data_IF_164361226929
#
_entry.id   IF_164361226929
#
_cell.length_a   1.000
_cell.length_b   1.000
_cell.length_c   1.000
_cell.angle_alpha   90.00
_cell.angle_beta   90.00
_cell.angle_gamma   90.00
#
_symmetry.space_group_name_H-M   'P 1'
#
loop_
_entity.id
_entity.type
_entity.pdbx_description
1 polymer ?
#
# COMPACT_ATOMS: atom_id res chain seq x y z
N UNK A 1 -1.86 0.97 -10.72
CA UNK A 1 -0.74 0.19 -9.73
C UNK A 1 -1.13 -1.36 -10.52
N UNK A 2 -0.64 -1.85 -10.65
CA UNK A 2 -0.52 -3.52 -11.15
C UNK A 2 -0.37 -4.45 -10.29
N UNK A 3 -1.47 -4.64 -9.47
CA UNK A 3 -2.12 -5.52 -8.85
C UNK A 3 -1.67 -7.21 -8.66
N UNK A 4 -0.58 -7.68 -9.59
CA UNK A 4 -0.47 -8.71 -9.13
C UNK A 4 -0.20 -9.69 -8.94
N UNK A 5 0.49 -9.10 -7.87
CA UNK A 5 0.96 -9.61 -6.71
C UNK A 5 0.15 -9.96 -5.50
N UNK A 6 -1.16 -9.50 -5.60
CA UNK A 6 -2.53 -9.26 -5.21
C UNK A 6 -3.41 -10.52 -5.57
N UNK A 7 -3.58 -11.11 -6.73
CA UNK A 7 -4.14 -11.72 -7.43
C UNK A 7 -4.71 -12.68 -7.03
N UNK A 8 -3.64 -13.61 -7.01
CA UNK A 8 -4.25 -14.71 -6.01
C UNK A 8 -4.79 -15.00 -4.45
N UNK A 9 -4.45 -13.60 -4.19
CA UNK A 9 -6.11 -13.04 -2.91
C UNK A 9 -6.91 -13.23 -2.78
N UNK A 10 -8.08 -14.38 -2.18
CA UNK A 10 -9.84 -14.63 -2.35
C UNK A 10 -10.18 -13.52 -1.59
N UNK A 11 -9.71 -13.26 -0.62
CA UNK A 11 -10.43 -13.00 0.98
C UNK A 11 -8.93 -12.38 1.59
N UNK A 12 -9.80 -11.45 2.20
CA UNK A 12 -8.20 -10.72 3.60
C UNK A 12 -9.27 -10.36 4.67
N UNK A 13 -8.68 -10.77 5.83
CA UNK A 13 -9.62 -10.49 7.00
C UNK A 13 -8.95 -9.91 8.44
N UNK A 14 -9.42 -9.27 8.95
CA UNK A 14 -8.96 -8.90 10.28
C UNK A 14 -9.40 -9.46 11.22
N UNK A 15 -9.74 -10.45 12.30
CA UNK A 15 -10.43 -11.06 13.24
C UNK A 15 -10.24 -10.35 14.40
N UNK A 16 -8.98 -9.80 14.58
CA UNK A 16 -8.42 -8.88 15.96
C UNK A 16 -7.32 -7.90 15.62
N UNK A 17 -6.81 -7.11 16.42
CA UNK A 17 -6.16 -6.04 16.16
C UNK A 17 -4.52 -6.47 15.71
N UNK A 18 -4.24 -7.27 16.26
CA UNK A 18 -3.01 -7.87 15.57
C UNK A 18 -2.94 -9.17 14.35
N UNK A 19 -3.87 -9.53 13.82
CA UNK A 19 -3.93 -11.16 13.24
C UNK A 19 -4.39 -9.91 11.59
N UNK A 20 -3.61 -10.51 10.60
CA UNK A 20 -4.54 -10.60 9.14
C UNK A 20 -4.44 -11.95 8.65
N UNK A 21 -5.53 -12.10 8.00
CA UNK A 21 -5.51 -13.39 7.74
C UNK A 21 -5.73 -13.49 5.74
N UNK A 22 -5.00 -13.68 4.79
CA UNK A 22 -5.31 -14.02 3.52
C UNK A 22 -6.09 -15.00 3.12
N UNK A 23 -6.84 -15.37 2.78
CA UNK A 23 -7.08 -16.67 1.77
C UNK A 23 -6.80 -16.97 0.39
N UNK A 24 -5.64 -17.57 -0.14
CA UNK A 24 -5.70 -18.17 -1.59
C UNK A 24 -6.67 -18.47 -2.17
N UNK A 25 -6.33 -18.43 -3.54
CA UNK A 25 -7.00 -19.36 -4.53
C UNK A 25 -6.22 -20.20 -4.95
N UNK A 26 -4.97 -21.01 -4.41
CA UNK A 26 -4.36 -22.05 -4.53
C UNK A 26 -3.25 -21.81 -4.25
N UNK A 27 -2.30 -23.00 -4.35
CA UNK A 27 -1.08 -22.47 -2.86
C UNK A 27 0.03 -21.66 -3.97
N UNK A 28 0.87 -20.94 -3.22
CA UNK A 28 2.11 -19.91 -3.58
C UNK A 28 2.69 -19.78 -2.71
N UNK A 29 3.98 -20.94 -3.20
CA UNK A 29 5.02 -20.65 -2.60
C UNK A 29 5.92 -19.21 -2.33
N UNK A 30 5.71 -18.38 -3.30
CA UNK A 30 6.49 -16.64 -3.60
C UNK A 30 5.80 -15.70 -2.80
N UNK A 31 4.66 -16.09 -2.23
CA UNK A 31 3.75 -15.08 -1.39
C UNK A 31 4.92 -14.30 -0.97
N UNK A 32 5.74 -15.10 0.09
CA UNK A 32 6.47 -13.61 1.34
C UNK A 32 7.45 -12.94 0.67
N UNK A 33 7.99 -13.68 -0.63
CA UNK A 33 8.64 -12.82 -1.92
C UNK A 33 7.93 -11.77 -2.60
N UNK A 34 6.88 -12.05 -2.80
CA UNK A 34 5.77 -10.71 -3.42
C UNK A 34 5.11 -9.40 -2.13
N UNK A 35 4.77 -10.02 -1.20
CA UNK A 35 5.19 -9.29 -0.36
C UNK A 35 6.07 -8.38 0.39
N UNK A 36 7.32 -8.97 0.62
CA UNK A 36 8.78 -8.03 0.73
C UNK A 36 9.32 -7.55 -0.55
N UNK A 37 8.71 -7.69 -1.82
CA UNK A 37 8.98 -6.95 -2.44
C UNK A 37 9.03 -5.23 -2.51
N UNK A 38 9.75 -3.97 -2.72
CA UNK A 38 9.64 -3.10 -3.13
C UNK A 38 8.73 -2.26 -3.90
N UNK A 39 7.94 -3.14 -5.15
CA UNK A 39 6.63 -3.07 -5.86
C UNK A 39 5.90 -4.15 -5.35
N UNK A 40 5.67 -4.55 -4.03
CA UNK A 40 4.63 -4.98 -3.71
C UNK A 40 3.54 -4.35 -2.68
N UNK A 41 2.60 -4.53 -2.37
CA UNK A 41 1.44 -3.74 -1.56
C UNK A 41 2.42 -2.89 -0.62
N UNK A 42 1.83 -2.10 0.19
CA UNK A 42 2.45 -1.21 0.80
C UNK A 42 1.09 -0.89 2.16
N UNK A 43 1.57 -0.57 3.27
CA UNK A 43 0.75 -0.09 3.94
C UNK A 43 0.59 1.01 4.00
N UNK A 44 -0.61 1.41 4.04
CA UNK A 44 -0.90 3.10 4.20
C UNK A 44 -1.76 3.53 4.87
N UNK A 45 -1.84 4.67 5.68
CA UNK A 45 -3.01 5.07 6.46
C UNK A 45 -4.16 5.05 6.30
N UNK A 46 -5.41 4.34 6.61
CA UNK A 46 -6.53 4.70 6.38
C UNK A 46 -7.46 6.05 6.42
N UNK A 47 -6.51 6.95 7.31
CA UNK A 47 -7.10 8.00 7.74
C UNK A 47 -6.88 9.30 7.24
N UNK A 48 -5.43 8.77 6.01
CA UNK A 48 -4.89 10.06 5.17
C UNK A 48 -6.24 9.43 3.96
N UNK A 49 -6.08 8.26 3.49
CA UNK A 49 -6.93 7.89 2.47
C UNK A 49 -8.12 8.09 2.69
N UNK A 50 -8.98 8.41 3.65
CA UNK A 50 -10.39 8.71 3.75
C UNK A 50 -10.29 10.23 3.88
N UNK A 51 -9.32 11.30 4.45
CA UNK A 51 -9.23 12.59 4.73
C UNK A 51 -8.90 13.29 3.29
N UNK A 52 -8.34 12.57 2.04
CA UNK A 52 -7.91 12.80 0.79
C UNK A 52 -8.48 12.30 -0.47
N UNK A 53 -10.02 11.43 0.00
CA UNK A 53 -10.56 10.65 -0.90
C UNK A 53 -11.45 11.90 -1.82
N UNK A 54 -11.37 11.96 -3.08
CA UNK A 54 -11.90 12.42 -3.78
C UNK A 54 -12.83 11.73 -4.72
N UNK A 55 -13.36 10.75 -4.48
CA UNK A 55 -14.00 9.74 -5.28
C UNK A 55 -12.81 8.47 -6.20
N UNK A 56 -11.43 8.90 -5.50
CA UNK A 56 -10.43 7.82 -6.19
C UNK A 56 -9.45 7.41 -5.29
N UNK A 57 -9.96 6.92 -4.02
CA UNK A 57 -9.50 6.62 -3.38
C UNK A 57 -7.84 6.91 -2.64
N UNK A 58 -8.22 8.42 -2.78
CA UNK A 58 -6.89 9.73 -2.72
C UNK A 58 -5.92 9.10 -3.81
N UNK A 59 -5.73 8.34 -5.03
CA UNK A 59 -5.29 8.04 -6.04
C UNK A 59 -4.15 9.33 -6.26
N UNK A 60 -5.26 10.51 -6.56
CA UNK A 60 -4.65 12.12 -7.31
C UNK A 60 -3.96 12.55 -6.30
N UNK A 61 -3.76 12.60 -4.88
CA UNK A 61 -3.36 13.34 -3.84
C UNK A 61 -1.83 12.33 -3.70
N UNK A 62 -2.32 11.27 -3.58
CA UNK A 62 -0.52 10.02 -3.29
C UNK A 62 0.22 10.41 -4.86
N UNK A 63 0.38 10.95 -5.85
CA UNK A 63 0.86 11.38 -6.99
C UNK A 63 2.35 12.65 -6.19
N UNK A 64 1.81 12.93 -4.94
CA UNK A 64 2.60 14.54 -4.44
C UNK A 64 2.87 13.90 -2.94
N UNK A 65 2.36 12.71 -2.40
CA UNK A 65 1.94 12.52 -0.95
C UNK A 65 2.60 11.30 -1.12
N UNK A 66 3.09 10.90 0.17
CA UNK A 66 3.49 9.82 0.90
C UNK A 66 3.43 9.55 2.20
N UNK A 67 2.54 8.53 2.76
CA UNK A 67 2.07 8.11 3.83
C UNK A 67 1.64 6.93 4.39
N UNK A 68 2.84 6.25 4.46
CA UNK A 68 3.22 4.92 4.85
C UNK A 68 3.90 4.89 6.66
N UNK A 69 4.23 3.55 6.77
CA UNK A 69 4.80 3.21 8.00
C UNK A 69 6.67 3.19 8.15
N UNK A 70 6.86 3.73 6.89
CA UNK A 70 8.70 3.58 7.10
C UNK A 70 9.32 4.35 7.75
N UNK A 71 10.88 4.62 8.15
CA UNK A 71 11.59 5.83 8.76
C UNK A 71 11.52 6.88 8.36
N UNK A 72 11.19 7.47 6.92
CA UNK A 72 11.26 8.58 6.41
C UNK A 72 10.18 9.29 6.50
N UNK A 73 9.48 10.27 6.55
CA UNK A 73 8.43 11.31 6.05
C UNK A 73 9.00 12.08 4.45
N UNK A 74 8.11 12.05 3.44
CA UNK A 74 8.26 13.05 2.62
C UNK A 74 7.83 14.33 2.67
N UNK A 75 8.78 15.19 3.11
CA UNK A 75 8.87 16.71 3.39
C UNK A 75 8.38 17.78 2.23
N UNK A 76 8.78 17.19 1.29
CA UNK A 76 8.78 18.32 0.01
C UNK A 76 9.06 17.19 -0.91
N UNK A 77 7.85 17.93 -2.22
CA UNK A 77 7.66 16.99 -3.27
C UNK A 77 7.94 18.04 -4.36
N UNK A 78 8.65 18.19 -5.46
CA UNK A 78 8.81 19.23 -6.47
C UNK A 78 9.06 18.69 -7.84
N UNK A 79 8.06 18.50 -8.41
CA UNK A 79 7.75 17.62 -9.85
C UNK A 79 9.07 18.04 -10.55
N UNK A 80 9.88 17.20 -11.14
CA UNK A 80 10.34 17.16 -12.34
C UNK A 80 11.71 18.41 -11.72
N UNK A 81 12.23 18.44 -10.44
CA UNK A 81 13.06 19.27 -9.42
C UNK A 81 14.06 18.06 -8.03
N UNK A 82 12.87 17.79 -7.55
CA UNK A 82 13.56 17.31 -5.98
C UNK A 82 12.45 16.98 -4.77
N UNK A 83 13.17 16.08 -4.08
CA UNK A 83 12.06 15.63 -3.25
C UNK A 83 13.09 15.52 -1.65
N UNK A 84 12.49 15.59 -0.69
CA UNK A 84 12.92 15.55 0.34
C UNK A 84 11.92 14.65 1.56
N UNK A 85 13.06 13.79 2.37
CA UNK A 85 12.34 13.07 3.15
C UNK A 85 12.92 13.12 4.93
#
# INVERSE_FOLDING_TARGET
IQSYVLANVKDMRAPDDSTVVLTLGHPQPSLLDALSSPWGPKIISPVALAEHDNGDFATTWLNEHAVGTGPFKLAEFKRGQRYLL
#
